data_IF_464739925177
#
_entry.id   IF_464739925177
#
_cell.length_a   1.000
_cell.length_b   1.000
_cell.length_c   1.000
_cell.angle_alpha   90.00
_cell.angle_beta   90.00
_cell.angle_gamma   90.00
#
_symmetry.space_group_name_H-M   'P 1'
#
loop_
_entity.id
_entity.type
_entity.pdbx_description
1 polymer ?
#
# COMPACT_ATOMS: atom_id res chain seq x y z
N UNK A 1 -18.15 -19.99 18.63
CA UNK A 1 -18.64 -18.95 17.54
C UNK A 1 -17.69 -18.61 16.69
N UNK A 2 -18.01 -18.29 14.88
CA UNK A 2 -16.98 -18.47 13.87
C UNK A 2 -16.02 -17.47 14.17
N UNK A 3 -14.93 -17.07 14.56
CA UNK A 3 -13.63 -16.36 14.06
C UNK A 3 -13.06 -16.26 12.60
N UNK A 4 -13.87 -16.96 11.61
CA UNK A 4 -13.68 -16.40 10.07
C UNK A 4 -14.33 -15.06 9.80
N UNK A 5 -15.69 -14.74 10.47
CA UNK A 5 -16.44 -13.61 10.10
C UNK A 5 -15.41 -12.31 10.34
N UNK A 6 -14.40 -12.32 11.05
CA UNK A 6 -13.81 -11.01 11.73
C UNK A 6 -12.91 -10.43 10.75
N UNK A 7 -12.19 -11.61 10.28
CA UNK A 7 -10.88 -10.99 8.93
C UNK A 7 -11.70 -10.88 7.67
N UNK A 8 -12.81 -11.34 7.28
CA UNK A 8 -13.86 -10.97 6.24
C UNK A 8 -14.27 -9.75 6.66
N UNK A 9 -15.08 -9.57 7.38
CA UNK A 9 -15.94 -7.74 7.77
C UNK A 9 -14.30 -6.76 8.09
N UNK A 10 -13.26 -7.27 8.65
CA UNK A 10 -12.39 -5.91 8.56
C UNK A 10 -11.52 -5.92 7.50
N UNK A 11 -11.27 -7.21 6.07
CA UNK A 11 -10.74 -6.66 5.01
C UNK A 11 -11.90 -6.12 4.16
N UNK A 12 -13.71 -6.30 4.30
CA UNK A 12 -14.63 -5.89 3.42
C UNK A 12 -14.64 -4.26 4.01
N UNK A 13 -14.65 -4.37 5.00
CA UNK A 13 -14.49 -2.59 5.49
C UNK A 13 -13.38 -1.69 5.34
N UNK A 14 -12.15 -2.14 5.10
CA UNK A 14 -11.08 -1.61 4.70
C UNK A 14 -10.91 -1.33 3.03
N UNK A 15 -11.35 -2.87 2.57
CA UNK A 15 -11.96 -2.57 1.26
C UNK A 15 -12.48 -1.67 0.52
N UNK A 16 -13.45 -1.23 1.15
CA UNK A 16 -15.04 0.20 1.10
C UNK A 16 -14.16 1.20 1.31
N UNK A 17 -13.45 1.05 1.95
CA UNK A 17 -12.36 2.35 2.47
C UNK A 17 -11.22 3.07 1.44
N UNK A 18 -10.84 1.86 0.92
CA UNK A 18 -9.67 2.05 -0.16
C UNK A 18 -10.69 2.64 -1.06
N UNK A 19 -11.66 1.76 -2.31
CA UNK A 19 -12.62 2.64 -3.00
C UNK A 19 -13.07 3.66 -2.69
N UNK A 20 -13.74 4.18 -1.52
CA UNK A 20 -14.19 5.48 -1.39
C UNK A 20 -13.41 6.82 -1.48
N UNK A 21 -11.88 6.45 -0.99
CA UNK A 21 -11.06 7.36 -1.03
C UNK A 21 -10.47 7.41 -2.05
N UNK A 22 -10.21 6.40 -2.77
CA UNK A 22 -9.48 6.67 -4.30
C UNK A 22 -11.31 7.12 -5.03
N UNK A 23 -12.34 6.95 -5.31
CA UNK A 23 -13.87 7.61 -5.56
C UNK A 23 -13.62 8.72 -5.49
N UNK A 24 -13.53 9.37 -4.30
CA UNK A 24 -13.25 10.46 -4.00
C UNK A 24 -12.46 11.65 -4.35
N UNK A 25 -11.33 11.14 -4.52
CA UNK A 25 -9.81 11.79 -5.15
C UNK A 25 -10.26 11.72 -6.86
N UNK A 26 -10.56 10.47 -7.24
CA UNK A 26 -10.68 10.50 -8.38
C UNK A 26 -12.41 11.55 -8.84
N UNK A 27 -13.07 11.80 -8.36
CA UNK A 27 -14.14 12.49 -8.57
C UNK A 27 -14.01 14.02 -8.14
N UNK A 28 -12.57 14.09 -7.49
CA UNK A 28 -12.19 15.82 -7.13
C UNK A 28 -11.02 16.34 -8.35
N UNK A 29 -10.65 14.95 -8.84
CA UNK A 29 -9.95 15.32 -10.27
C UNK A 29 -10.55 15.68 -11.04
N UNK A 30 -11.82 14.78 -11.45
CA UNK A 30 -12.59 15.06 -12.82
C UNK A 30 -13.26 16.25 -12.81
N UNK A 31 -13.54 17.22 -11.32
CA UNK A 31 -13.96 18.62 -10.93
C UNK A 31 -12.97 19.31 -11.47
N UNK A 32 -11.79 19.16 -11.83
CA UNK A 32 -10.37 20.11 -11.82
C UNK A 32 -9.88 20.50 -10.74
N UNK A 33 -10.40 19.89 -9.54
CA UNK A 33 -9.84 20.55 -8.35
C UNK A 33 -8.21 20.37 -8.16
N UNK A 34 -7.32 20.70 -7.55
CA UNK A 34 -6.14 20.44 -7.37
C UNK A 34 -5.80 19.17 -6.29
N UNK A 35 -5.16 18.33 -6.83
CA UNK A 35 -5.38 17.17 -5.55
C UNK A 35 -4.26 17.71 -4.53
N UNK A 36 -4.66 17.87 -3.36
CA UNK A 36 -4.16 18.07 -1.88
C UNK A 36 -2.96 17.19 -1.90
N UNK A 37 -2.08 17.76 -0.85
CA UNK A 37 -0.98 16.52 -0.19
C UNK A 37 -1.58 15.64 0.53
N UNK A 38 -2.81 16.03 1.08
CA UNK A 38 -3.39 14.96 1.85
C UNK A 38 -4.04 13.92 1.77
N UNK A 39 -4.86 14.60 0.23
CA UNK A 39 -5.47 13.44 -0.52
C UNK A 39 -4.31 12.66 -1.39
N UNK A 40 -3.23 12.71 -1.47
CA UNK A 40 -2.10 11.70 -2.26
C UNK A 40 -1.89 10.69 -1.19
N UNK A 41 -1.40 11.09 0.12
CA UNK A 41 -1.07 10.39 1.20
C UNK A 41 -1.98 9.54 2.22
N UNK A 42 -3.14 9.68 1.74
CA UNK A 42 -4.14 9.39 2.36
C UNK A 42 -4.75 7.58 2.08
N UNK A 43 -4.53 7.53 0.62
CA UNK A 43 -4.05 6.54 -0.37
C UNK A 43 -3.31 5.39 -0.01
N UNK A 44 -1.69 5.47 0.17
CA UNK A 44 -1.02 4.73 0.91
C UNK A 44 -1.23 4.16 2.26
N UNK A 45 -1.05 4.60 2.89
CA UNK A 45 -2.15 4.99 4.61
C UNK A 45 -2.93 3.85 4.34
N UNK A 46 -4.31 4.39 3.75
CA UNK A 46 -5.51 3.00 4.10
C UNK A 46 -4.92 1.91 3.30
N UNK A 47 -4.35 1.69 2.45
CA UNK A 47 -3.54 0.68 1.79
C UNK A 47 -2.97 -0.08 2.83
N UNK A 48 -2.01 0.47 3.34
CA UNK A 48 -1.64 -0.25 4.18
C UNK A 48 -2.30 -1.00 5.22
N UNK A 49 -3.19 -0.15 5.94
CA UNK A 49 -4.03 -0.81 6.95
C UNK A 49 -5.09 -1.66 6.35
N UNK A 50 -4.98 -2.08 4.94
CA UNK A 50 -6.17 -2.92 4.56
C UNK A 50 -5.05 -4.12 4.54
N UNK A 51 -3.84 -4.15 4.17
CA UNK A 51 -2.88 -5.65 3.61
C UNK A 51 -2.40 -5.63 5.35
N UNK A 52 -2.39 -5.30 6.25
CA UNK A 52 -2.27 -5.27 7.47
C UNK A 52 -3.32 -5.85 8.19
N UNK A 53 -4.19 -5.60 8.20
CA UNK A 53 -5.87 -6.44 8.68
C UNK A 53 -5.87 -7.73 8.12
N UNK A 54 -5.58 -8.09 6.66
CA UNK A 54 -5.49 -8.90 5.95
C UNK A 54 -4.65 -10.39 6.53
N UNK A 55 -3.53 -9.32 6.27
CA UNK A 55 -2.36 -10.59 6.61
C UNK A 55 -2.42 -11.14 7.93
N UNK A 56 -2.68 -10.28 9.30
CA UNK A 56 -2.35 -10.33 10.26
C UNK A 56 -4.26 -10.65 11.40
N UNK A 57 -4.03 -12.22 11.67
CA UNK A 57 -4.79 -11.68 12.70
C UNK A 57 -5.23 -11.50 14.53
N UNK A 58 -3.64 -11.90 14.96
CA UNK A 58 -3.54 -11.20 15.99
C UNK A 58 -1.79 -11.05 16.00
N UNK A 59 -1.57 -9.89 17.03
CA UNK A 59 -0.29 -9.64 17.07
C UNK A 59 0.55 -10.98 17.55
N UNK A 60 -0.24 -11.90 18.37
CA UNK A 60 0.54 -13.19 18.82
C UNK A 60 0.86 -14.01 17.16
N UNK A 61 0.02 -14.01 16.30
CA UNK A 61 -0.03 -14.88 14.82
C UNK A 61 1.02 -14.40 14.09
N UNK A 62 1.44 -12.62 14.52
CA UNK A 62 2.28 -12.07 14.19
C UNK A 62 4.35 -12.40 14.74
N UNK A 63 4.17 -12.71 16.00
CA UNK A 63 5.12 -12.70 17.14
C UNK A 63 5.61 -14.39 17.21
N UNK A 64 4.55 -15.51 16.56
CA UNK A 64 5.20 -16.61 16.32
C UNK A 64 6.11 -17.12 15.61
N UNK A 65 6.62 -18.31 15.30
CA UNK A 65 8.22 -18.89 14.26
C UNK A 65 7.58 -18.14 12.90
N UNK A 66 6.17 -19.05 12.80
CA UNK A 66 5.87 -18.77 11.51
C UNK A 66 5.93 -17.64 10.92
N UNK A 67 4.92 -16.41 11.85
CA UNK A 67 4.75 -14.89 11.59
C UNK A 67 6.21 -14.66 11.25
N UNK A 68 7.47 -14.49 11.99
CA UNK A 68 8.57 -14.00 12.38
C UNK A 68 9.53 -14.79 10.50
N UNK A 69 9.23 -16.01 10.40
CA UNK A 69 9.68 -16.15 9.04
C UNK A 69 9.24 -15.58 7.56
N UNK A 70 7.38 -15.64 7.52
CA UNK A 70 7.06 -14.93 6.54
C UNK A 70 7.42 -13.62 6.53
N UNK A 71 7.35 -12.64 7.78
CA UNK A 71 8.25 -11.38 7.86
C UNK A 71 9.40 -11.13 7.39
N UNK A 72 10.03 -11.99 8.12
CA UNK A 72 11.71 -11.97 6.78
C UNK A 72 11.32 -12.38 5.65
N UNK A 73 11.15 -13.19 5.08
CA UNK A 73 11.35 -13.52 3.77
C UNK A 73 10.38 -12.36 2.72
N UNK A 74 8.97 -11.74 3.43
CA UNK A 74 8.25 -11.03 2.63
C UNK A 74 9.02 -9.72 2.51
N UNK A 75 9.79 -9.20 3.60
CA UNK A 75 10.75 -8.47 3.89
C UNK A 75 12.18 -8.25 2.45
N UNK A 76 13.30 -9.12 1.87
CA UNK A 76 13.59 -9.54 1.21
C UNK A 76 12.60 -9.08 -0.32
N UNK A 77 11.88 -9.87 -0.40
CA UNK A 77 10.91 -9.15 -1.66
C UNK A 77 10.46 -8.45 -1.64
N UNK A 78 9.88 -7.70 -0.59
CA UNK A 78 9.51 -5.66 -0.61
C UNK A 78 10.52 -4.89 -0.59
N UNK A 79 11.96 -5.55 -0.62
CA UNK A 79 13.49 -4.34 -0.94
C UNK A 79 13.78 -4.60 -2.23
N UNK A 80 13.15 -5.75 -2.99
CA UNK A 80 13.62 -6.11 -4.36
C UNK A 80 12.30 -5.43 -5.26
N UNK A 81 10.70 -5.37 -4.91
CA UNK A 81 9.64 -4.69 -5.58
C UNK A 81 10.12 -3.00 -5.04
N UNK A 82 10.41 -2.94 -3.99
CA UNK A 82 11.02 -1.45 -3.57
C UNK A 82 11.56 -0.62 -4.79
N UNK A 83 12.87 -1.56 -4.83
CA UNK A 83 13.97 -1.05 -5.97
C UNK A 83 13.68 -1.13 -7.41
N UNK A 84 12.60 -1.54 -7.97
CA UNK A 84 11.80 -1.66 -9.04
C UNK A 84 11.21 -0.02 -8.99
N UNK A 85 10.26 0.28 -8.10
CA UNK A 85 9.24 0.90 -8.33
C UNK A 85 10.39 2.25 -8.09
N UNK A 86 11.27 2.30 -7.75
CA UNK A 86 12.04 3.28 -7.44
C UNK A 86 12.75 3.71 -8.94
N UNK A 87 12.99 2.15 -9.69
CA UNK A 87 13.74 2.64 -10.97
C UNK A 87 12.63 3.55 -11.95
N UNK A 88 11.07 2.62 -11.59
CA UNK A 88 10.02 3.18 -12.42
C UNK A 88 10.15 4.76 -12.57
N UNK A 89 9.69 5.35 -11.21
CA UNK A 89 10.25 6.31 -10.87
C UNK A 89 11.01 7.73 -11.20
N UNK A 90 12.47 6.61 -11.15
CA UNK A 90 13.38 7.32 -11.75
C UNK A 90 13.43 7.67 -13.28
N UNK A 91 12.50 6.81 -14.02
CA UNK A 91 12.57 6.16 -15.46
C UNK A 91 11.62 7.10 -16.05
N UNK A 92 10.83 7.82 -14.99
CA UNK A 92 9.24 8.83 -15.08
C UNK A 92 10.09 9.90 -15.23
N UNK A 93 10.86 10.69 -14.34
CA UNK A 93 11.98 11.78 -14.10
C UNK A 93 12.66 11.90 -15.21
N UNK A 94 13.36 11.50 -15.86
CA UNK A 94 13.99 11.41 -16.91
C UNK A 94 13.38 11.53 -18.49
N UNK A 95 12.22 10.88 -18.32
CA UNK A 95 11.30 11.44 -19.35
C UNK A 95 10.69 12.69 -19.59
N UNK A 96 11.01 13.26 -21.50
CA UNK A 96 11.18 14.69 -21.13
C UNK A 96 9.27 14.75 -21.17
N UNK A 97 8.21 14.44 -20.35
CA UNK A 97 6.71 14.41 -20.42
C UNK A 97 6.41 15.18 -18.86
N UNK A 98 7.65 15.53 -18.15
CA UNK A 98 6.87 15.66 -16.94
C UNK A 98 7.75 17.70 -16.62
N UNK A 99 7.29 17.81 -17.36
CA UNK A 99 7.19 19.52 -17.37
C UNK A 99 6.42 20.24 -16.33
N UNK A 100 5.17 19.83 -15.75
CA UNK A 100 4.28 20.59 -14.83
C UNK A 100 4.04 19.33 -14.15
N UNK A 101 4.59 19.31 -12.56
CA UNK A 101 3.89 18.73 -11.33
C UNK A 101 3.86 19.48 -10.11
N UNK A 102 2.63 19.29 -9.74
CA UNK A 102 1.55 19.95 -8.76
C UNK A 102 2.28 19.91 -7.66
N UNK A 103 3.45 19.15 -7.10
CA UNK A 103 4.18 18.99 -5.78
C UNK A 103 5.90 19.47 -6.17
N UNK A 104 6.39 19.87 -5.20
CA UNK A 104 7.84 19.89 -5.58
C UNK A 104 8.66 18.41 -4.86
N UNK A 105 9.25 17.88 -5.49
CA UNK A 105 9.52 16.50 -5.77
C UNK A 105 8.99 15.07 -5.56
N UNK A 106 7.13 15.51 -6.44
CA UNK A 106 6.60 14.71 -6.48
C UNK A 106 6.96 12.81 -6.70
N UNK A 107 8.18 12.81 -7.58
CA UNK A 107 8.87 11.40 -8.07
C UNK A 107 9.35 10.86 -6.14
N UNK A 108 9.79 11.55 -5.37
CA UNK A 108 10.67 11.46 -4.13
C UNK A 108 9.37 10.82 -3.18
N UNK A 109 7.75 11.30 -2.83
CA UNK A 109 7.01 10.77 -2.46
C UNK A 109 6.00 9.88 -2.93
N UNK A 110 6.21 9.89 -4.36
CA UNK A 110 5.70 8.16 -4.77
C UNK A 110 6.33 7.35 -4.40
N UNK A 111 7.64 7.43 -4.16
CA UNK A 111 8.97 6.19 -3.89
C UNK A 111 8.06 5.96 -2.33
N UNK A 112 8.15 7.60 -1.42
CA UNK A 112 8.00 7.24 0.08
C UNK A 112 6.26 6.14 0.31
N UNK A 113 5.09 6.63 -0.47
CA UNK A 113 4.16 6.07 -0.66
C UNK A 113 4.00 4.51 -1.12
N UNK A 114 5.47 4.22 -2.15
CA UNK A 114 5.47 2.90 -2.32
C UNK A 114 5.69 1.85 -1.32
N UNK A 115 6.67 2.48 -0.86
CA UNK A 115 7.30 1.90 0.58
C UNK A 115 6.51 1.81 1.87
N UNK A 116 5.47 2.17 2.01
CA UNK A 116 4.83 2.08 3.06
C UNK A 116 3.74 0.82 2.86
N UNK A 117 3.71 0.68 1.09
CA UNK A 117 2.40 -0.14 0.95
C UNK A 117 3.40 -1.78 0.77
N UNK A 118 4.20 -1.56 -0.16
CA UNK A 118 4.99 -2.80 -0.64
C UNK A 118 5.13 -3.64 0.61
N UNK A 119 5.48 -3.77 1.73
CA UNK A 119 5.90 -4.35 2.69
C UNK A 119 4.80 -5.55 3.08
N UNK A 120 3.37 -4.68 3.61
CA UNK A 120 2.39 -5.41 3.86
C UNK A 120 1.48 -6.15 2.72
N UNK A 121 2.32 -5.22 1.47
CA UNK A 121 1.28 -6.14 -0.03
C UNK A 121 2.19 -7.56 0.01
N UNK A 122 3.55 -7.87 0.46
CA UNK A 122 4.15 -8.72 -0.25
C UNK A 122 4.41 -9.78 1.39
N UNK A 123 3.94 -9.43 2.55
CA UNK A 123 3.42 -10.05 3.94
C UNK A 123 2.31 -11.06 3.08
N UNK A 124 0.96 -10.28 2.74
CA UNK A 124 -0.07 -10.50 2.56
C UNK A 124 -0.11 -11.84 1.31
N UNK A 125 0.81 -11.62 0.56
CA UNK A 125 0.89 -12.65 -0.44
C UNK A 125 1.96 -13.58 0.01
N UNK A 126 2.79 -13.44 0.79
CA UNK A 126 3.10 -14.42 1.30
C UNK A 126 2.65 -15.74 2.29
N UNK A 127 1.75 -14.99 3.17
CA UNK A 127 0.88 -15.59 4.11
C UNK A 127 -0.13 -16.47 3.58
N UNK A 128 -0.48 -16.00 2.40
CA UNK A 128 -1.44 -16.93 1.89
C UNK A 128 -0.90 -17.50 0.71
N UNK A 129 0.80 -18.20 0.78
CA UNK A 129 1.44 -19.47 0.17
C UNK A 129 2.14 -20.03 1.20
N UNK A 130 2.00 -19.58 2.56
CA UNK A 130 2.26 -20.66 3.86
C UNK A 130 1.52 -21.04 4.68
N UNK A 131 0.19 -20.37 4.16
CA UNK A 131 -1.13 -21.52 4.68
C UNK A 131 -2.07 -21.64 3.87
#
# INVERSE_FOLDING_TARGET
MPIGNKRLIGGIISGIAVLAIVGYNLFKYMQGQQLGFSDLISIPIILMFFFNTISWNSAEEQRDELGQLITCKSAKISYFALMIVILIVFLCEEAPFHSHQPIKNMSLFLVLCASTVILPAVEFIVSRRFR
#
